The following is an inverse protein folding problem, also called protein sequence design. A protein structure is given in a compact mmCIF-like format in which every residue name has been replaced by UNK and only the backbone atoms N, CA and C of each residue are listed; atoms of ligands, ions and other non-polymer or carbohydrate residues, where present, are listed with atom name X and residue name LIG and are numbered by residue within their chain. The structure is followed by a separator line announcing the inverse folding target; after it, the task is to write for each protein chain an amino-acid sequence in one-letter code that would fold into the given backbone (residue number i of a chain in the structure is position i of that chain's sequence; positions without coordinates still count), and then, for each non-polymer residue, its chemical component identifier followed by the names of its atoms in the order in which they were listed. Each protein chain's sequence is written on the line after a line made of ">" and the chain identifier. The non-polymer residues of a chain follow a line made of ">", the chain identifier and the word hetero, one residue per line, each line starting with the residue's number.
data_IF_654414903016
#
_entry.id   IF_654414903016
#
_cell.length_a   1.000
_cell.length_b   1.000
_cell.length_c   1.000
_cell.angle_alpha   90.00
_cell.angle_beta   90.00
_cell.angle_gamma   90.00
#
_symmetry.space_group_name_H-M   'P 1'
#
loop_
_entity.id
_entity.type
_entity.pdbx_description
1 polymer ?
#
# COMPACT_ATOMS: atom_id res chain seq x y z
N UNK A 1 7.49 13.61 1.72
CA UNK A 1 7.33 12.08 2.61
C UNK A 1 7.27 10.99 1.75
N UNK A 2 6.89 10.93 0.13
CA UNK A 2 6.77 9.60 -0.46
C UNK A 2 7.70 9.63 -0.54
N UNK A 3 9.23 10.29 -0.80
CA UNK A 3 10.17 9.93 -1.29
C UNK A 3 10.83 8.33 -1.51
N UNK A 4 10.20 7.51 -0.48
CA UNK A 4 10.59 5.97 -1.04
C UNK A 4 9.72 5.55 -2.09
N UNK A 5 8.33 5.34 -2.04
CA UNK A 5 7.76 4.91 -2.79
C UNK A 5 7.50 5.31 -4.20
N UNK A 6 7.87 6.83 -4.83
CA UNK A 6 7.87 7.88 -5.67
C UNK A 6 9.18 7.42 -6.70
N UNK A 7 10.15 6.50 -5.65
CA UNK A 7 11.69 6.26 -6.62
C UNK A 7 12.03 5.36 -7.41
N UNK A 8 12.49 5.42 -8.36
CA UNK A 8 12.73 4.44 -9.46
C UNK A 8 13.44 3.36 -8.42
N UNK A 9 13.08 1.84 -8.50
CA UNK A 9 13.67 0.38 -8.47
C UNK A 9 12.40 -0.11 -9.30
N UNK A 10 13.18 -1.46 -9.09
CA UNK A 10 12.89 -2.84 -9.80
C UNK A 10 11.02 -2.58 -9.06
N UNK A 11 11.20 -3.02 -8.22
CA UNK A 11 9.52 -3.50 -7.30
C UNK A 11 8.53 -1.86 -7.75
N UNK A 12 9.16 -1.18 -7.61
CA UNK A 12 7.94 0.21 -7.65
C UNK A 12 7.67 0.32 -9.53
N UNK A 13 8.76 -0.13 -10.36
CA UNK A 13 8.17 0.11 -11.86
C UNK A 13 7.34 -0.92 -12.23
N UNK A 14 7.41 -2.49 -11.19
CA UNK A 14 6.69 -3.44 -11.46
C UNK A 14 5.35 -3.13 -11.40
N UNK A 15 5.24 -2.34 -10.14
CA UNK A 15 3.81 -2.03 -9.00
C UNK A 15 3.17 -1.38 -10.38
N UNK A 16 3.71 0.43 -10.71
CA UNK A 16 3.16 1.30 -11.97
C UNK A 16 2.77 0.59 -13.21
N UNK A 17 3.84 -0.24 -13.59
CA UNK A 17 3.49 -0.48 -14.66
C UNK A 17 2.01 -1.46 -14.63
N UNK A 18 1.58 -2.51 -13.45
CA UNK A 18 0.59 -3.63 -13.44
C UNK A 18 -0.36 -2.41 -13.41
N UNK A 19 -0.86 -1.69 -12.25
CA UNK A 19 -1.61 -0.58 -11.88
C UNK A 19 -2.11 0.21 -13.53
N UNK A 20 -1.17 0.94 -14.15
CA UNK A 20 -1.62 1.74 -15.32
C UNK A 20 -2.60 0.28 -16.14
N UNK A 21 -1.65 -0.67 -16.46
CA UNK A 21 -2.28 -1.59 -16.96
C UNK A 21 -3.26 -2.46 -16.94
N UNK A 22 -3.72 -2.17 -15.41
CA UNK A 22 -5.48 -2.45 -14.80
C UNK A 22 -5.77 -1.34 -15.30
N UNK A 23 -5.58 -0.10 -15.05
CA UNK A 23 -6.66 1.02 -15.82
C UNK A 23 -6.82 0.61 -17.20
N UNK A 24 -5.56 0.90 -17.78
CA UNK A 24 -6.06 0.74 -19.42
C UNK A 24 -6.74 -0.70 -19.89
N UNK A 25 -6.87 -1.65 -19.40
CA UNK A 25 -7.93 -2.64 -19.07
C UNK A 25 -9.26 -2.38 -18.43
N UNK A 26 -9.15 -1.26 -18.25
CA UNK A 26 -11.13 -0.38 -17.66
C UNK A 26 -11.51 -0.50 -16.40
N UNK A 27 -10.35 -1.19 -15.89
CA UNK A 27 -10.66 -1.28 -14.03
C UNK A 27 -10.50 -0.02 -13.18
N UNK A 28 -11.18 0.47 -11.97
CA UNK A 28 -11.14 1.34 -10.94
C UNK A 28 -9.98 1.27 -10.25
N UNK A 29 -8.97 1.92 -10.48
CA UNK A 29 -7.68 1.63 -9.95
C UNK A 29 -7.40 2.66 -8.92
N UNK A 30 -6.90 2.38 -7.77
CA UNK A 30 -6.44 3.53 -6.32
C UNK A 30 -5.59 2.51 -5.89
N UNK A 31 -4.08 4.06 -5.86
CA UNK A 31 -3.15 3.70 -5.05
C UNK A 31 -3.17 4.33 -3.59
N UNK A 32 -2.95 3.43 -2.60
CA UNK A 32 -2.39 3.66 -1.18
C UNK A 32 -1.33 3.58 -0.69
N UNK A 33 -0.68 5.09 0.35
CA UNK A 33 0.40 4.78 0.57
C UNK A 33 0.33 4.84 2.44
N UNK A 34 0.45 3.85 2.98
CA UNK A 34 0.50 3.78 4.60
C UNK A 34 0.86 5.14 5.49
N UNK A 35 0.15 5.52 5.60
CA UNK A 35 0.81 7.12 7.49
C UNK A 35 1.60 5.66 8.45
N UNK A 36 3.15 6.66 8.35
CA UNK A 36 3.87 6.48 9.13
C UNK A 36 3.86 5.89 10.45
N UNK A 37 3.70 5.25 11.15
CA UNK A 37 3.37 4.82 12.46
C UNK A 37 3.63 5.90 13.55
N UNK A 38 2.53 6.68 14.09
CA UNK A 38 2.34 7.42 15.21
C UNK A 38 2.78 6.62 16.14
N UNK A 39 3.95 7.30 16.88
CA UNK A 39 4.29 6.72 18.43
C UNK A 39 3.35 6.50 19.49
N UNK A 40 3.13 5.51 20.20
CA UNK A 40 1.60 5.49 21.26
C UNK A 40 1.91 6.49 21.77
N UNK A 41 2.60 7.11 22.98
CA UNK A 41 2.47 8.04 23.91
C UNK A 41 2.28 9.54 22.84
N UNK A 42 2.28 9.61 21.60
CA UNK A 42 1.70 10.87 20.81
C UNK A 42 0.54 10.78 20.56
N UNK A 43 -0.65 11.14 21.07
CA UNK A 43 -2.13 10.88 21.61
C UNK A 43 -2.49 12.04 20.29
N UNK A 44 -2.05 13.18 21.27
CA UNK A 44 -1.79 14.42 20.45
C UNK A 44 -2.14 14.36 18.71
N UNK A 45 -1.46 13.43 18.22
CA UNK A 45 -0.42 13.48 16.64
C UNK A 45 -1.60 12.56 16.43
N UNK A 46 -1.83 11.57 17.09
CA UNK A 46 -2.87 10.99 16.68
C UNK A 46 -4.62 11.49 16.21
N UNK A 47 -4.93 12.53 17.41
CA UNK A 47 -6.45 12.88 17.11
C UNK A 47 -6.21 14.19 15.68
N UNK A 48 -4.59 14.64 15.87
CA UNK A 48 -4.88 15.58 14.60
C UNK A 48 -4.83 15.05 13.36
N UNK A 49 -4.01 14.10 13.25
CA UNK A 49 -3.88 12.60 12.10
C UNK A 49 -5.45 12.33 11.38
N UNK A 50 -5.94 12.03 12.86
CA UNK A 50 -7.41 11.27 12.27
C UNK A 50 -8.51 12.18 11.64
N UNK A 51 -8.28 13.64 12.16
CA UNK A 51 -8.95 14.73 11.71
C UNK A 51 -8.53 15.59 10.21
N UNK A 52 -7.37 14.61 9.69
CA UNK A 52 -6.84 14.95 8.29
C UNK A 52 -7.68 13.95 7.04
N UNK A 53 -7.73 14.80 6.14
CA UNK A 53 -7.94 13.80 4.77
C UNK A 53 -6.76 13.09 4.08
N UNK A 54 -6.65 12.20 3.12
CA UNK A 54 -6.34 11.42 2.35
C UNK A 54 -5.51 12.61 1.23
N UNK A 55 -4.49 12.46 1.84
CA UNK A 55 -3.17 13.20 0.78
C UNK A 55 -3.02 12.76 -0.74
N UNK A 56 -3.87 13.52 -1.75
CA UNK A 56 -3.79 13.04 -2.82
C UNK A 56 -2.60 13.78 -3.84
N UNK A 57 -1.31 13.00 -4.45
CA UNK A 57 -0.52 13.53 -5.30
C UNK A 57 -0.71 13.23 -6.94
N UNK A 58 -0.63 14.12 -7.69
CA UNK A 58 -0.97 14.19 -8.75
C UNK A 58 0.07 12.53 -9.57
N UNK A 59 -0.35 12.20 -10.58
CA UNK A 59 0.43 11.13 -11.49
C UNK A 59 1.93 11.46 -11.50
N UNK A 60 2.12 12.64 -12.05
CA UNK A 60 3.20 13.53 -12.54
C UNK A 60 4.27 13.43 -11.69
N UNK A 61 3.72 13.28 -10.15
CA UNK A 61 4.52 13.09 -9.39
C UNK A 61 6.06 11.80 -9.61
N UNK A 62 4.94 10.76 -10.03
CA UNK A 62 5.83 9.80 -10.63
C UNK A 62 6.37 9.84 -12.34
N UNK A 63 7.95 11.09 -12.54
CA UNK A 63 8.34 10.94 -13.64
C UNK A 63 9.22 10.67 -14.41
N UNK A 64 9.80 9.22 -14.04
CA UNK A 64 10.44 8.19 -14.72
C UNK A 64 9.54 6.61 -15.42
N UNK A 65 7.99 6.93 -15.43
CA UNK A 65 7.22 6.27 -15.94
C UNK A 65 6.04 7.04 -16.64
N UNK A 66 5.34 6.77 -17.07
CA UNK A 66 3.91 7.33 -18.17
C UNK A 66 3.03 6.80 -17.19
N UNK A 67 3.10 7.36 -16.34
CA UNK A 67 2.23 7.24 -14.89
C UNK A 67 0.40 8.01 -15.15
N UNK A 68 -0.28 7.26 -14.84
CA UNK A 68 -1.67 7.32 -14.56
C UNK A 68 -2.49 7.53 -13.62
N UNK A 69 -1.75 7.08 -12.56
CA UNK A 69 -2.34 6.78 -11.45
C UNK A 69 -1.75 7.77 -10.19
N UNK A 70 -2.62 8.31 -9.93
CA UNK A 70 -2.60 8.71 -8.25
C UNK A 70 -2.43 8.73 -7.47
N UNK A 71 -1.50 9.07 -6.44
CA UNK A 71 -0.74 8.34 -5.58
C UNK A 71 -1.58 8.82 -4.01
N UNK A 72 -2.49 7.99 -3.63
CA UNK A 72 -3.15 8.74 -2.08
C UNK A 72 -2.66 8.49 -0.90
N UNK A 73 -2.08 9.18 0.07
CA UNK A 73 -1.26 9.09 1.22
C UNK A 73 -2.31 8.89 2.78
N UNK A 74 -2.82 8.30 2.82
CA UNK A 74 -3.39 7.90 4.70
C UNK A 74 -2.70 9.01 5.59
N UNK A 75 -3.45 9.41 6.42
CA UNK A 75 -3.53 10.19 7.43
C UNK A 75 -2.62 9.52 8.54
N UNK A 76 -3.69 8.58 9.05
CA UNK A 76 -3.47 7.17 9.84
C UNK A 76 -4.03 6.13 9.09
N UNK A 77 -3.40 4.84 9.29
CA UNK A 77 -3.87 3.97 8.63
C UNK A 77 -5.21 3.15 9.55
N UNK A 78 -6.18 3.32 9.06
CA UNK A 78 -7.83 3.21 9.11
C UNK A 78 -8.15 3.11 7.90
N UNK A 79 -9.70 1.85 7.76
CA UNK A 79 -10.57 1.36 6.43
C UNK A 79 -10.83 2.26 6.42
N UNK A 80 -11.43 3.26 7.55
CA UNK A 80 -12.71 4.50 6.85
C UNK A 80 -12.22 5.30 5.61
N UNK A 81 -10.74 5.77 5.68
CA UNK A 81 -9.86 6.31 4.04
C UNK A 81 -9.98 5.27 2.91
N UNK A 82 -10.21 4.13 3.14
CA UNK A 82 -10.42 3.09 2.09
C UNK A 82 -11.81 2.95 1.56
N UNK A 83 -12.00 2.98 -0.17
CA UNK A 83 -13.39 2.55 -0.30
C UNK A 83 -13.57 1.23 0.03
N UNK A 84 -14.61 1.18 -0.64
CA UNK A 84 -14.83 -0.23 -1.05
C UNK A 84 -14.77 -0.88 -2.43
N UNK A 85 -13.77 -2.02 -2.65
CA UNK A 85 -13.03 -2.27 -3.54
C UNK A 85 -13.32 -3.91 -3.74
N UNK A 86 -13.64 -4.65 -4.65
CA UNK A 86 -13.79 -6.09 -4.96
C UNK A 86 -12.22 -6.49 -4.46
N UNK A 87 -11.23 -6.22 -5.29
CA UNK A 87 -9.69 -6.44 -5.12
C UNK A 87 -8.94 -5.38 -4.11
N UNK A 88 -8.13 -6.12 -3.09
CA UNK A 88 -7.44 -5.24 -3.01
C UNK A 88 -5.88 -5.95 -2.79
N UNK A 89 -4.77 -5.21 -3.18
CA UNK A 89 -3.46 -5.71 -3.49
C UNK A 89 -2.46 -5.18 -2.52
N UNK A 90 -2.08 -6.09 -1.31
CA UNK A 90 -0.73 -5.55 -0.97
C UNK A 90 0.44 -5.93 -1.34
N UNK A 91 1.32 -4.86 -1.03
CA UNK A 91 2.27 -5.04 -2.07
C UNK A 91 4.23 -5.53 -0.93
N UNK A 92 3.88 -4.78 -0.09
CA UNK A 92 4.65 -4.73 1.39
C UNK A 92 4.23 -5.54 2.37
N UNK A 93 5.38 -5.95 3.41
CA UNK A 93 5.07 -7.12 4.55
C UNK A 93 4.21 -6.35 5.48
N UNK A 94 4.30 -4.87 5.16
CA UNK A 94 3.01 -3.92 6.39
C UNK A 94 1.72 -3.40 5.79
N UNK A 95 2.14 -3.55 4.33
CA UNK A 95 0.48 -3.30 3.31
C UNK A 95 -0.04 -4.71 3.85
N UNK A 96 0.67 -6.08 3.87
CA UNK A 96 -0.03 -6.84 4.05
C UNK A 96 -0.56 -7.23 5.51
N UNK A 97 0.00 -7.17 6.60
CA UNK A 97 -0.32 -7.21 7.67
C UNK A 97 -1.27 -6.22 8.26
N UNK A 98 -1.48 -4.79 7.40
CA UNK A 98 -2.86 -4.01 7.72
C UNK A 98 -4.07 -4.36 6.91
N UNK A 99 -3.55 -5.52 5.54
CA UNK A 99 -4.40 -5.55 4.95
C UNK A 99 -5.39 -6.74 5.49
N UNK A 100 -4.72 -7.52 5.68
CA UNK A 100 -5.33 -8.33 6.87
C UNK A 100 -5.87 -8.32 7.54
N UNK A 101 -6.36 -7.04 8.15
CA UNK A 101 -7.20 -6.78 9.32
C UNK A 101 -8.30 -6.00 8.83
N UNK A 102 -8.14 -5.95 7.79
CA UNK A 102 -9.64 -5.00 6.87
C UNK A 102 -10.72 -5.45 7.23
N UNK A 103 -12.03 -5.19 6.50
CA UNK A 103 -13.09 -5.78 7.40
C UNK A 103 -13.57 -6.29 5.35
N UNK A 104 -13.95 -6.93 4.91
CA UNK A 104 -14.37 -7.64 4.01
C UNK A 104 -15.26 -6.91 2.98
N UNK A 105 -15.53 -5.64 3.09
CA UNK A 105 -16.20 -4.42 2.14
C UNK A 105 -14.92 -3.97 1.48
N UNK A 106 -13.55 -4.34 1.97
CA UNK A 106 -12.37 -3.47 1.44
C UNK A 106 -11.57 -4.71 0.12
N UNK A 107 -12.55 -5.49 -0.25
CA UNK A 107 -12.28 -6.45 -1.33
C UNK A 107 -11.65 -7.52 -0.91
N UNK A 108 -11.06 -8.39 -1.91
CA UNK A 108 -10.72 -9.87 -1.89
C UNK A 108 -8.94 -9.73 -1.79
N UNK A 109 -8.27 -9.95 -0.46
CA UNK A 109 -6.94 -9.38 -0.36
C UNK A 109 -6.25 -10.56 -1.40
N UNK A 110 -5.17 -9.89 -2.03
CA UNK A 110 -4.18 -10.27 -2.67
C UNK A 110 -2.65 -10.03 -2.47
N UNK A 111 -1.86 -10.91 -1.71
CA UNK A 111 -0.34 -10.26 -1.65
C UNK A 111 0.35 -10.38 -2.64
N UNK A 112 0.65 -9.59 -4.03
CA UNK A 112 2.01 -9.75 -4.22
C UNK A 112 3.48 -9.44 -4.01
N UNK A 113 3.97 -10.44 -3.52
CA UNK A 113 5.35 -10.75 -3.05
C UNK A 113 6.44 -10.97 -3.86
N UNK A 114 6.93 -9.48 -4.00
CA UNK A 114 8.44 -9.08 -4.88
C UNK A 114 9.60 -9.76 -4.54
N UNK A 115 9.91 -9.72 -3.07
CA UNK A 115 10.92 -10.69 -2.78
C UNK A 115 10.75 -10.90 -0.90
N UNK A 116 11.56 -11.55 -0.37
CA UNK A 116 11.15 -12.12 0.75
C UNK A 116 12.21 -10.81 1.53
N UNK A 117 11.17 -10.04 2.02
CA UNK A 117 11.21 -9.10 2.91
C UNK A 117 11.77 -8.97 4.54
N UNK A 118 11.65 -10.35 4.64
CA UNK A 118 11.87 -10.42 6.20
C UNK A 118 13.66 -10.27 5.96
N UNK A 119 14.26 -10.67 5.33
CA UNK A 119 16.06 -10.64 5.46
C UNK A 119 16.42 -9.17 5.45
N UNK A 120 15.47 -8.18 4.66
CA UNK A 120 16.46 -6.74 5.21
C UNK A 120 15.62 -5.93 6.18
N UNK A 121 14.08 -6.41 6.70
CA UNK A 121 13.52 -5.33 7.50
C UNK A 121 14.31 -5.94 8.79
N UNK A 122 13.73 -4.53 10.02
CA UNK A 122 14.34 -4.99 11.31
C UNK A 122 13.30 -5.76 12.00
N UNK A 123 12.33 -5.33 11.19
CA UNK A 123 10.83 -6.24 11.70
C UNK A 123 10.68 -7.64 11.62
N UNK A 124 11.75 -8.38 11.42
CA UNK A 124 11.80 -10.02 10.47
C UNK A 124 10.90 -10.79 10.88
N UNK A 125 10.59 -11.22 11.78
CA UNK A 125 9.65 -11.80 12.78
C UNK A 125 8.10 -11.72 12.34
N UNK A 126 7.78 -10.27 11.96
CA UNK A 126 6.66 -9.89 11.86
C UNK A 126 6.44 -9.91 10.38
N UNK A 127 7.45 -9.49 9.32
CA UNK A 127 7.70 -9.93 7.73
C UNK A 127 7.08 -11.35 7.87
N UNK A 128 7.99 -12.33 8.18
CA UNK A 128 7.62 -13.64 8.13
C UNK A 128 6.42 -14.08 7.86
N UNK A 129 5.99 -13.53 9.38
CA UNK A 129 4.30 -14.27 9.28
C UNK A 129 3.86 -13.81 8.25
N UNK A 130 3.73 -12.52 7.49
CA UNK A 130 3.28 -12.12 6.84
C UNK A 130 3.11 -13.32 5.30
N UNK A 131 3.59 -13.84 5.53
CA UNK A 131 3.88 -15.35 4.11
C UNK A 131 2.59 -16.20 5.15
N UNK A 132 2.26 -16.16 6.03
CA UNK A 132 1.43 -17.47 6.71
C UNK A 132 -0.13 -16.71 6.49
N UNK A 133 -0.38 -15.42 5.87
CA UNK A 133 -1.65 -15.19 5.75
C UNK A 133 -2.64 -15.79 4.74
N UNK A 134 -3.37 -15.97 5.15
CA UNK A 134 -4.91 -16.70 4.64
C UNK A 134 -5.50 -15.45 3.66
N UNK A 135 -4.67 -15.27 2.30
CA UNK A 135 -4.83 -15.01 1.24
C UNK A 135 -4.33 -15.13 -0.09
N UNK A 136 -4.67 -14.93 -1.22
CA UNK A 136 -3.46 -15.38 -2.29
C UNK A 136 -2.49 -14.84 -2.41
N UNK A 137 -1.52 -15.11 -2.88
CA UNK A 137 0.02 -14.80 -3.25
C UNK A 137 0.38 -14.66 -4.66
N UNK A 138 0.44 -14.18 -5.03
CA UNK A 138 1.26 -13.43 -6.37
C UNK A 138 2.40 -13.33 -6.22
N UNK A 139 3.75 -14.26 -6.88
CA UNK A 139 4.87 -13.99 -6.87
C UNK A 139 5.34 -13.83 -8.22
N UNK A 140 6.68 -12.92 -8.02
CA UNK A 140 7.35 -12.72 -9.37
C UNK A 140 8.81 -14.08 -8.84
N UNK A 141 8.80 -15.11 -9.67
CA UNK A 141 10.09 -16.24 -8.89
C UNK A 141 11.57 -15.67 -10.48
#
# INVERSE_FOLDING_TARGET
>A
MVNQYARISGGNRALFEFANRLKTAGHEVRWFVLSKPIKWYRLDKKIIASMKRVITMSPETIDWIDNTIPIEILPINHPKYLPEADILVATAWQTADFAAKLPKEKGMLFYFVLHYESLWTRYKKQALKTYDLACQKIVCS
#
